data_IF_985236512768
#
_entry.id   IF_985236512768
#
_cell.length_a   1.000
_cell.length_b   1.000
_cell.length_c   1.000
_cell.angle_alpha   90.00
_cell.angle_beta   90.00
_cell.angle_gamma   90.00
#
_symmetry.space_group_name_H-M   'P 1'
#
loop_
_entity.id
_entity.type
_entity.pdbx_description
1 polymer ?
#
# COMPACT_ATOMS: atom_id res chain seq x y z
N UNK A 1 -30.33 7.24 6.45
CA UNK A 1 -29.21 6.73 7.03
C UNK A 1 -28.00 7.59 6.92
N UNK A 2 -27.92 8.00 8.54
CA UNK A 2 -26.82 8.89 9.39
C UNK A 2 -25.59 8.11 8.61
N UNK A 3 -24.48 9.11 7.91
CA UNK A 3 -23.30 8.49 7.84
C UNK A 3 -22.82 8.42 9.00
N UNK A 4 -22.08 7.40 9.46
CA UNK A 4 -21.39 7.34 10.84
C UNK A 4 -20.19 7.92 10.71
N UNK A 5 -19.64 9.09 10.67
CA UNK A 5 -18.34 9.76 10.24
C UNK A 5 -17.84 9.01 11.60
N UNK A 6 -17.18 8.72 11.41
CA UNK A 6 -15.97 8.21 12.45
C UNK A 6 -15.17 8.86 13.13
N UNK A 7 -15.46 9.39 13.86
CA UNK A 7 -14.47 10.73 14.99
C UNK A 7 -12.84 9.73 15.03
N UNK A 8 -12.08 10.39 14.19
CA UNK A 8 -10.81 9.44 14.46
C UNK A 8 -10.10 9.65 15.92
N UNK A 9 -10.55 8.38 16.83
CA UNK A 9 -9.66 8.48 17.58
C UNK A 9 -8.35 8.36 18.00
N UNK A 10 -7.24 9.19 18.32
CA UNK A 10 -6.10 9.22 18.71
C UNK A 10 -5.63 8.44 19.96
N UNK A 11 -4.49 7.60 20.24
CA UNK A 11 -3.80 6.99 21.08
C UNK A 11 -2.51 7.72 21.44
N UNK A 12 -2.22 8.17 22.19
CA UNK A 12 -0.29 9.02 22.60
C UNK A 12 -0.15 7.73 23.54
N UNK A 13 0.67 7.64 23.47
CA UNK A 13 1.72 6.36 24.38
C UNK A 13 2.26 7.42 25.69
N UNK A 14 1.73 7.83 26.88
CA UNK A 14 2.64 8.40 27.66
C UNK A 14 3.70 7.75 28.81
N UNK A 15 3.98 6.66 28.77
CA UNK A 15 5.03 5.40 29.49
C UNK A 15 4.39 4.24 29.25
N UNK A 16 5.94 3.54 29.49
CA UNK A 16 6.06 2.11 29.52
C UNK A 16 6.88 1.90 30.71
N UNK A 17 6.39 0.84 31.07
CA UNK A 17 7.48 0.48 32.92
C UNK A 17 6.64 -0.31 33.38
N UNK A 18 7.13 -0.85 34.51
CA UNK A 18 6.98 -1.94 35.13
C UNK A 18 6.30 -1.53 36.93
N UNK A 19 5.28 -1.86 37.19
CA UNK A 19 4.88 -1.48 38.66
C UNK A 19 6.24 -1.83 39.86
N UNK A 20 6.07 -1.77 41.12
CA UNK A 20 6.50 -2.23 42.30
C UNK A 20 6.40 -3.53 42.40
N UNK A 21 5.54 -4.33 41.80
CA UNK A 21 5.11 -5.68 41.72
C UNK A 21 5.21 -6.13 40.71
N UNK A 22 5.68 -5.72 39.88
CA UNK A 22 6.62 -6.13 38.43
C UNK A 22 5.77 -6.56 37.54
N UNK A 23 4.20 -5.91 37.46
CA UNK A 23 3.59 -6.04 36.29
C UNK A 23 4.23 -4.84 35.01
N UNK A 24 3.77 -5.36 33.65
CA UNK A 24 4.14 -4.85 32.93
C UNK A 24 3.30 -3.73 32.28
N UNK A 25 2.98 -2.49 31.96
CA UNK A 25 1.98 -1.56 32.08
C UNK A 25 2.99 -0.81 30.98
N UNK A 26 1.09 -0.14 30.26
CA UNK A 26 1.53 1.02 29.90
C UNK A 26 0.52 2.25 29.56
N UNK A 27 0.86 3.25 30.12
CA UNK A 27 -0.16 4.47 30.01
C UNK A 27 -0.38 5.32 28.69
N UNK A 28 -1.76 5.51 28.23
CA UNK A 28 -2.31 5.50 27.15
C UNK A 28 -3.20 6.90 27.47
N UNK A 29 -2.76 7.87 26.70
CA UNK A 29 -3.98 8.81 26.93
C UNK A 29 -4.75 8.50 25.14
N UNK A 30 -6.53 8.78 25.38
CA UNK A 30 -6.91 8.85 24.44
C UNK A 30 -7.81 10.43 24.00
N UNK A 31 -7.73 10.53 22.79
CA UNK A 31 -8.50 11.96 22.90
C UNK A 31 -9.84 11.54 20.90
N UNK A 32 -10.90 11.75 21.55
CA UNK A 32 -11.91 12.21 20.42
C UNK A 32 -12.76 12.99 20.49
N UNK A 33 -12.54 13.99 19.49
CA UNK A 33 -12.66 15.54 19.29
C UNK A 33 -12.85 16.29 20.59
N UNK A 34 -13.40 16.62 21.29
CA UNK A 34 -13.40 17.17 22.28
C UNK A 34 -13.01 16.35 23.81
N UNK A 35 -13.12 15.23 23.56
CA UNK A 35 -13.17 14.18 24.51
C UNK A 35 -11.75 13.38 24.68
N UNK A 36 -11.57 13.20 26.11
CA UNK A 36 -9.94 12.61 26.65
C UNK A 36 -10.04 11.60 27.82
N UNK A 37 -9.79 10.74 28.07
CA UNK A 37 -9.57 9.72 28.73
C UNK A 37 -7.92 9.15 28.69
N UNK A 38 -7.39 8.97 29.83
CA UNK A 38 -6.27 8.17 30.45
C UNK A 38 -6.04 7.09 30.94
N UNK A 39 -5.71 5.62 30.29
CA UNK A 39 -5.53 4.59 30.44
C UNK A 39 -4.36 4.13 31.11
N UNK A 40 -4.88 3.28 31.73
CA UNK A 40 -3.73 2.24 32.51
C UNK A 40 -3.69 0.85 31.82
N UNK A 41 -3.00 0.60 31.20
CA UNK A 41 -3.26 -0.77 30.68
C UNK A 41 -1.92 -1.61 31.05
N UNK A 42 -2.51 -2.97 31.80
CA UNK A 42 -1.67 -4.32 32.03
C UNK A 42 -1.16 -5.24 30.60
N UNK A 43 -0.10 -5.18 30.40
CA UNK A 43 0.12 -5.83 29.15
C UNK A 43 1.41 -6.92 29.51
N UNK A 44 0.92 -8.45 28.69
CA UNK A 44 1.92 -9.45 28.73
C UNK A 44 3.24 -9.29 28.52
N UNK A 45 4.23 -9.97 28.89
CA UNK A 45 5.83 -9.63 28.71
C UNK A 45 5.94 -9.57 27.14
N UNK A 46 5.36 -10.88 26.17
CA UNK A 46 5.69 -10.66 25.19
C UNK A 46 5.48 -9.71 24.32
N UNK A 47 4.42 -8.89 24.84
CA UNK A 47 3.95 -7.05 24.12
C UNK A 47 5.17 -6.14 24.58
N UNK A 48 5.65 -6.52 26.05
CA UNK A 48 6.25 -5.57 26.54
C UNK A 48 7.67 -5.48 25.93
N UNK A 49 8.34 -6.48 25.91
CA UNK A 49 9.71 -7.05 25.32
C UNK A 49 9.59 -6.56 23.85
N UNK A 50 8.31 -6.54 23.10
CA UNK A 50 7.93 -5.83 21.68
C UNK A 50 8.37 -4.54 21.93
N UNK A 51 7.67 -3.73 22.41
CA UNK A 51 7.52 -2.50 22.84
C UNK A 51 9.20 -1.58 23.37
N UNK A 52 9.67 -2.80 24.42
CA UNK A 52 10.80 -2.12 24.81
C UNK A 52 11.67 -1.93 23.71
N UNK A 53 12.35 -3.41 22.79
CA UNK A 53 12.84 -3.38 21.91
C UNK A 53 12.72 -2.20 20.89
N UNK A 54 12.03 -1.03 20.95
CA UNK A 54 11.61 0.32 19.94
C UNK A 54 11.96 1.39 20.72
N UNK A 55 12.87 0.69 22.06
CA UNK A 55 13.81 2.11 22.97
C UNK A 55 15.01 2.62 22.17
N UNK A 56 15.35 4.08 22.40
CA UNK A 56 14.74 4.93 23.05
C UNK A 56 13.58 4.84 22.38
N UNK A 57 12.27 5.57 23.08
CA UNK A 57 11.35 6.08 22.60
C UNK A 57 11.37 7.69 22.87
N UNK A 58 12.20 8.31 22.33
CA UNK A 58 12.76 9.59 21.95
C UNK A 58 11.72 10.21 20.64
N UNK A 59 11.20 11.34 21.11
CA UNK A 59 10.46 12.59 20.38
C UNK A 59 9.58 13.26 21.14
N UNK A 60 8.51 14.09 20.78
CA UNK A 60 7.95 14.93 21.30
C UNK A 60 6.82 14.19 21.69
N UNK A 61 6.20 13.44 20.32
CA UNK A 61 5.12 12.57 20.66
C UNK A 61 4.78 11.44 20.21
N UNK A 62 4.67 10.39 20.60
CA UNK A 62 4.22 8.61 20.22
C UNK A 62 2.88 8.65 20.22
N UNK A 63 2.47 7.98 18.71
CA UNK A 63 1.18 7.25 18.99
C UNK A 63 1.27 5.78 18.69
N UNK A 64 0.13 5.73 19.15
CA UNK A 64 -0.29 4.38 19.10
C UNK A 64 -1.38 3.77 18.31
N UNK A 65 -0.91 2.79 17.42
CA UNK A 65 -2.04 2.14 16.71
C UNK A 65 -3.10 1.60 17.24
N UNK A 66 -4.27 2.25 17.06
CA UNK A 66 -5.80 1.25 17.29
C UNK A 66 -5.71 0.40 16.66
N UNK A 67 -5.09 -0.10 15.62
CA UNK A 67 -5.26 -1.56 14.85
C UNK A 67 -4.32 -2.15 15.06
N UNK A 68 -4.43 -3.61 14.92
CA UNK A 68 -3.24 -4.36 14.84
C UNK A 68 -3.36 -5.05 13.68
N UNK A 69 -2.33 -5.69 13.07
CA UNK A 69 -2.13 -6.08 11.87
C UNK A 69 -1.78 -7.68 12.16
N UNK A 70 -2.30 -8.78 11.14
CA UNK A 70 -1.86 -9.82 11.09
C UNK A 70 -0.98 -10.70 10.40
N UNK A 71 0.46 -11.31 10.47
CA UNK A 71 1.33 -11.70 9.64
C UNK A 71 1.00 -12.91 9.70
N UNK A 72 0.55 -13.59 8.61
CA UNK A 72 0.64 -15.00 8.36
C UNK A 72 1.80 -15.87 8.35
N UNK A 73 2.79 -15.17 8.23
CA UNK A 73 3.92 -15.87 7.51
C UNK A 73 4.43 -16.32 8.91
N UNK A 74 4.37 -14.97 10.33
CA UNK A 74 4.95 -15.28 11.25
C UNK A 74 3.89 -15.95 12.55
N UNK A 75 2.69 -15.73 12.00
CA UNK A 75 1.55 -16.54 13.31
C UNK A 75 1.54 -15.48 14.17
N UNK A 76 1.87 -14.11 13.99
CA UNK A 76 1.79 -13.21 15.40
C UNK A 76 0.93 -12.37 14.46
N UNK A 77 0.36 -11.12 15.63
CA UNK A 77 0.43 -10.05 15.29
C UNK A 77 1.29 -9.00 15.57
N UNK A 78 0.99 -7.98 14.82
CA UNK A 78 1.86 -6.86 15.10
C UNK A 78 0.77 -5.59 15.12
N UNK A 79 1.26 -4.99 16.28
CA UNK A 79 0.87 -3.31 16.16
C UNK A 79 1.92 -2.55 15.91
N UNK A 80 1.72 -0.77 15.76
CA UNK A 80 2.86 -0.41 15.66
C UNK A 80 2.84 0.97 16.23
N UNK A 81 3.94 1.89 16.70
CA UNK A 81 3.97 3.32 17.25
C UNK A 81 4.17 3.85 16.38
N UNK A 82 3.82 4.84 15.71
CA UNK A 82 4.10 6.75 15.03
C UNK A 82 4.77 7.45 15.74
N UNK A 83 5.88 7.31 15.75
CA UNK A 83 6.93 8.48 16.11
C UNK A 83 6.74 9.69 15.27
N UNK A 84 6.57 11.14 16.01
CA UNK A 84 6.91 11.96 15.34
C UNK A 84 7.51 13.34 16.27
N UNK A 85 8.64 13.41 15.08
CA UNK A 85 9.86 14.71 15.63
C UNK A 85 9.04 15.72 15.03
N UNK A 86 9.77 17.21 15.63
CA UNK A 86 9.12 18.48 14.80
C UNK A 86 10.14 18.52 12.97
N UNK A 87 10.00 17.25 12.67
CA UNK A 87 10.49 17.10 10.97
C UNK A 87 10.51 15.87 10.82
N UNK A 88 10.49 14.46 11.24
CA UNK A 88 9.88 13.10 10.74
C UNK A 88 8.77 13.05 11.34
N UNK A 89 8.01 11.81 10.40
CA UNK A 89 7.16 10.69 11.28
C UNK A 89 7.39 9.34 10.78
N UNK A 90 7.82 8.68 11.71
CA UNK A 90 7.99 7.23 11.49
C UNK A 90 7.17 6.05 12.09
N UNK A 91 7.04 5.16 11.35
CA UNK A 91 6.38 4.11 11.93
C UNK A 91 6.69 3.11 12.55
N UNK A 92 7.19 2.79 13.31
CA UNK A 92 7.96 0.98 13.82
C UNK A 92 6.84 -0.03 14.67
N UNK A 93 6.96 -0.71 13.99
CA UNK A 93 5.85 -2.11 14.26
C UNK A 93 6.76 -2.83 15.39
N UNK A 94 5.38 -3.80 16.14
CA UNK A 94 6.31 -4.50 17.48
C UNK A 94 5.41 -5.84 17.43
N UNK A 95 5.89 -6.69 17.59
CA UNK A 95 4.60 -8.13 18.27
C UNK A 95 3.65 -7.65 19.06
N UNK A 96 2.69 -8.08 19.10
CA UNK A 96 1.86 -7.74 20.72
C UNK A 96 0.82 -9.02 20.39
N UNK A 97 0.01 -9.35 21.80
CA UNK A 97 -0.99 -10.87 21.96
C UNK A 97 -2.34 -10.26 22.04
N UNK A 98 -3.14 -11.21 21.43
CA UNK A 98 -4.39 -11.08 21.86
C UNK A 98 -4.89 -10.18 22.81
N UNK A 99 -4.49 -10.36 24.39
CA UNK A 99 -5.00 -9.96 25.07
C UNK A 99 -4.43 -8.35 25.51
N UNK A 100 -3.39 -8.20 24.53
CA UNK A 100 -2.81 -6.46 24.77
C UNK A 100 -4.32 -6.00 23.55
N UNK A 101 -4.38 -6.71 22.13
CA UNK A 101 -5.28 -6.31 20.65
C UNK A 101 -6.83 -6.04 21.46
N UNK A 102 -6.93 -7.29 22.37
CA UNK A 102 -8.67 -6.89 23.22
C UNK A 102 -8.92 -5.84 24.09
N UNK A 103 -7.76 -5.50 24.64
CA UNK A 103 -7.69 -4.40 26.02
C UNK A 103 -8.05 -3.15 24.80
N UNK A 104 -6.98 -2.93 23.84
CA UNK A 104 -6.95 -1.75 22.85
C UNK A 104 -8.41 -1.76 22.24
N UNK A 105 -9.13 -2.76 21.65
CA UNK A 105 -10.14 -2.85 21.16
C UNK A 105 -11.74 -2.26 21.83
N UNK A 106 -11.17 -2.75 23.19
CA UNK A 106 -12.25 -2.50 24.73
C UNK A 106 -12.49 -0.78 25.01
N UNK A 107 -10.95 -0.16 24.99
CA UNK A 107 -10.84 1.23 24.88
C UNK A 107 -11.17 1.84 23.94
N UNK A 108 -11.44 1.61 22.41
CA UNK A 108 -11.91 2.19 21.80
C UNK A 108 -13.48 2.35 21.26
N UNK A 109 -13.93 1.51 21.66
CA UNK A 109 -15.43 1.27 21.91
C UNK A 109 -16.22 1.60 23.22
N UNK A 110 -14.97 2.55 24.01
CA UNK A 110 -15.52 2.83 25.23
C UNK A 110 -15.92 4.50 24.87
N UNK A 111 -17.39 4.91 25.10
CA UNK A 111 -17.54 6.19 25.17
C UNK A 111 -16.61 7.17 26.06
N UNK A 112 -15.97 8.16 25.82
CA UNK A 112 -15.17 9.04 26.40
C UNK A 112 -15.85 10.30 27.19
N UNK A 113 -15.53 10.86 28.40
CA UNK A 113 -15.89 11.76 29.00
C UNK A 113 -15.37 12.81 28.11
N UNK A 114 -15.83 13.97 28.58
CA UNK A 114 -15.55 15.37 27.75
C UNK A 114 -14.79 15.72 28.83
N UNK A 115 -13.14 16.61 27.95
CA UNK A 115 -12.53 17.21 28.45
C UNK A 115 -12.67 18.19 30.06
N UNK A 116 -12.61 18.10 30.99
CA UNK A 116 -12.93 18.85 31.78
C UNK A 116 -12.58 20.34 31.59
N UNK A 117 -13.95 21.23 31.56
CA UNK A 117 -13.26 22.30 31.33
C UNK A 117 -13.03 23.29 32.92
N UNK A 118 -11.69 23.61 33.14
CA UNK A 118 -10.84 23.90 34.34
C UNK A 118 -11.67 25.37 35.05
N UNK A 119 -12.62 24.76 35.64
CA UNK A 119 -13.68 25.86 36.32
C UNK A 119 -12.34 26.24 37.58
N UNK A 120 -12.42 27.30 37.47
CA UNK A 120 -12.03 28.65 38.24
C UNK A 120 -11.65 28.29 39.76
N UNK A 121 -10.21 27.89 40.41
CA UNK A 121 -10.24 27.91 41.82
C UNK A 121 -9.13 28.54 41.95
N UNK A 122 -8.92 29.40 42.79
CA UNK A 122 -7.83 30.22 43.31
C UNK A 122 -5.81 29.85 42.93
N UNK A 123 -5.75 30.70 42.52
CA UNK A 123 -4.02 31.53 42.30
C UNK A 123 -3.43 30.72 43.53
N UNK A 124 -1.78 29.63 43.38
CA UNK A 124 -1.43 29.50 44.26
C UNK A 124 -0.43 28.48 43.27
N UNK A 125 0.47 29.31 42.51
CA UNK A 125 1.67 29.07 42.13
C UNK A 125 2.03 28.07 41.25
N UNK A 126 1.99 27.96 40.10
CA UNK A 126 2.88 27.25 39.22
C UNK A 126 2.55 27.92 37.70
N UNK A 127 3.41 28.15 36.97
CA UNK A 127 3.26 28.62 35.80
C UNK A 127 2.38 28.14 34.56
N UNK A 128 1.81 28.60 34.22
CA UNK A 128 0.61 28.38 33.00
C UNK A 128 1.37 28.03 31.51
N UNK A 129 1.61 27.12 30.60
CA UNK A 129 2.24 26.59 29.48
C UNK A 129 1.05 26.99 28.47
N UNK A 130 -0.82 27.33 28.61
CA UNK A 130 -1.40 27.27 27.81
C UNK A 130 -2.01 28.50 27.30
N UNK A 131 -1.00 29.72 27.95
CA UNK A 131 -1.86 30.91 27.54
C UNK A 131 -0.99 31.95 26.37
N UNK A 132 -0.18 30.92 25.57
CA UNK A 132 0.59 31.86 24.37
C UNK A 132 0.37 31.54 22.91
N UNK A 133 -1.08 30.76 23.04
CA UNK A 133 -1.70 30.20 21.55
C UNK A 133 -2.77 31.38 21.31
N UNK A 134 -3.48 32.05 22.03
CA UNK A 134 -4.39 32.45 21.23
C UNK A 134 -4.49 34.47 21.79
N UNK A 135 -3.15 34.82 22.17
CA UNK A 135 -3.18 36.40 22.21
C UNK A 135 -1.99 36.78 21.28
N UNK A 136 -1.56 35.72 20.06
CA UNK A 136 -0.59 36.53 19.15
C UNK A 136 -1.63 36.83 17.92
N UNK A 137 -2.63 36.34 17.52
CA UNK A 137 -3.39 36.31 16.50
C UNK A 137 -4.98 37.09 16.78
N UNK A 138 -5.03 37.79 17.64
CA UNK A 138 -5.90 38.90 17.99
C UNK A 138 -5.38 40.30 18.08
N UNK A 139 -3.99 40.86 17.47
CA UNK A 139 -3.69 41.77 18.03
C UNK A 139 -2.79 42.73 16.31
N UNK A 140 -3.47 41.88 15.53
CA UNK A 140 -3.31 42.70 13.49
C UNK A 140 -4.85 42.58 13.10
N UNK A 141 -5.35 43.39 13.51
CA UNK A 141 -6.69 43.83 12.50
C UNK A 141 -7.60 45.34 13.57
N UNK A 142 -6.83 46.25 13.22
CA UNK A 142 -7.53 47.50 12.88
C UNK A 142 -6.68 48.35 12.89
N UNK A 143 -7.12 49.66 11.94
CA UNK A 143 -6.04 50.72 11.89
C UNK A 143 -5.14 51.04 10.95
N UNK A 144 -5.31 51.12 10.03
CA UNK A 144 -4.42 52.44 9.27
C UNK A 144 -4.46 52.57 7.63
N UNK A 145 -4.65 53.59 7.10
CA UNK A 145 -5.38 53.77 5.84
C UNK A 145 -4.62 54.18 4.90
N UNK A 146 -5.67 54.07 3.57
CA UNK A 146 -5.13 54.35 2.44
C UNK A 146 -4.00 55.36 1.69
N UNK A 147 -3.12 54.81 1.00
CA UNK A 147 -2.50 55.87 -0.09
C UNK A 147 -1.47 54.86 -0.89
N UNK A 148 -2.02 54.56 -1.83
CA UNK A 148 -1.46 55.09 -2.81
C UNK A 148 0.09 54.64 -3.71
N UNK A 149 0.02 54.76 -4.79
CA UNK A 149 1.44 54.10 -5.68
C UNK A 149 2.40 53.45 -5.15
N UNK A 150 3.16 52.37 -6.08
CA UNK A 150 3.87 52.36 -7.20
C UNK A 150 3.66 50.83 -7.88
N UNK A 151 3.95 51.16 -9.06
CA UNK A 151 3.48 50.02 -10.58
C UNK A 151 4.59 48.76 -10.15
N UNK A 152 4.27 47.90 -11.15
CA UNK A 152 5.28 46.68 -11.17
C UNK A 152 6.77 47.07 -11.84
N UNK A 153 7.27 45.93 -11.62
CA UNK A 153 8.73 45.68 -11.61
C UNK A 153 8.98 44.08 -11.93
N UNK A 154 8.62 43.28 -12.55
CA UNK A 154 9.18 42.11 -12.96
C UNK A 154 8.40 41.71 -14.52
N UNK A 155 8.31 42.49 -15.36
CA UNK A 155 8.25 42.33 -16.34
C UNK A 155 9.28 43.18 -17.56
N UNK A 156 9.95 42.30 -18.31
CA UNK A 156 11.40 43.93 -18.88
C UNK A 156 12.55 42.90 -18.72
N UNK A 157 13.45 42.00 -18.60
CA UNK A 157 14.54 42.09 -19.04
C UNK A 157 14.12 41.31 -20.81
N UNK A 158 13.73 42.04 -21.91
CA UNK A 158 13.75 42.05 -23.38
C UNK A 158 15.08 41.77 -23.53
N UNK A 159 15.46 40.36 -24.26
CA UNK A 159 15.58 41.11 -25.92
C UNK A 159 16.43 42.44 -26.39
N UNK A 160 17.54 42.70 -26.01
CA UNK A 160 18.72 43.60 -27.53
C UNK A 160 19.19 42.54 -27.62
N UNK A 161 19.43 41.79 -28.99
CA UNK A 161 19.94 41.61 -30.33
C UNK A 161 19.70 41.29 -31.30
N UNK A 162 18.77 41.79 -32.74
CA UNK A 162 18.52 41.21 -33.48
C UNK A 162 18.71 43.02 -34.09
N UNK A 163 19.43 43.16 -35.06
CA UNK A 163 19.51 43.52 -36.53
C UNK A 163 20.98 43.98 -36.73
N UNK A 164 21.12 42.86 -37.91
CA UNK A 164 21.97 43.21 -39.29
C UNK A 164 21.44 42.27 -39.76
N UNK A 165 20.46 42.42 -40.66
CA UNK A 165 20.75 43.25 -42.28
C UNK A 165 21.56 42.68 -43.33
N UNK A 166 21.03 42.05 -44.48
CA UNK A 166 21.46 42.64 -45.64
C UNK A 166 21.79 40.97 -46.41
N UNK A 167 20.64 40.99 -48.03
CA UNK A 167 20.84 40.53 -48.46
C UNK A 167 19.75 39.62 -49.01
N UNK A 168 18.72 40.22 -49.85
CA UNK A 168 18.08 39.44 -51.22
C UNK A 168 19.17 39.33 -52.25
N UNK A 169 18.68 38.10 -52.77
CA UNK A 169 19.01 37.93 -53.96
C UNK A 169 17.84 36.87 -54.68
N UNK A 170 16.82 37.14 -55.39
CA UNK A 170 16.03 36.59 -55.90
C UNK A 170 16.52 35.50 -57.41
N UNK A 171 16.47 34.29 -57.77
CA UNK A 171 16.27 34.36 -58.73
C UNK A 171 15.61 32.99 -59.03
N UNK A 172 14.57 33.20 -59.64
CA UNK A 172 12.85 32.55 -59.99
C UNK A 172 13.12 32.32 -61.69
N UNK A 173 12.70 30.57 -62.05
CA UNK A 173 12.71 30.27 -63.56
C UNK A 173 12.54 29.30 -63.52
N UNK A 174 11.69 27.73 -63.09
CA UNK A 174 10.92 27.31 -64.38
C UNK A 174 11.06 27.72 -65.51
N UNK A 175 11.37 26.18 -66.13
CA UNK A 175 10.15 25.76 -67.06
C UNK A 175 10.78 24.33 -67.93
N UNK A 176 10.22 23.35 -68.11
CA UNK A 176 9.87 22.23 -69.34
C UNK A 176 10.06 21.18 -68.89
N UNK A 177 9.63 20.11 -68.52
CA UNK A 177 8.54 19.31 -69.90
C UNK A 177 9.35 18.12 -69.86
N UNK A 178 8.07 17.19 -69.85
CA UNK A 178 7.89 16.01 -70.39
C UNK A 178 8.16 14.38 -69.72
N UNK A 179 7.36 13.33 -69.55
CA UNK A 179 6.67 12.17 -69.77
C UNK A 179 7.45 11.27 -69.58
N UNK A 180 7.23 10.40 -69.22
CA UNK A 180 7.59 9.02 -68.97
C UNK A 180 7.43 7.97 -68.09
N UNK A 181 5.95 7.24 -68.04
CA UNK A 181 5.38 6.73 -67.19
C UNK A 181 5.31 4.85 -67.80
N UNK A 182 6.10 3.56 -67.27
CA UNK A 182 5.44 2.41 -67.16
C UNK A 182 6.08 1.44 -66.33
N UNK A 183 5.60 1.14 -65.25
CA UNK A 183 4.07 0.09 -65.41
C UNK A 183 4.14 -1.22 -65.30
N UNK A 184 3.75 -2.31 -64.39
CA UNK A 184 3.40 -3.54 -64.24
C UNK A 184 4.27 -4.31 -63.38
N UNK A 185 4.43 -4.81 -62.29
CA UNK A 185 3.11 -5.73 -61.18
C UNK A 185 2.76 -7.13 -62.22
N UNK A 186 2.55 -7.93 -60.87
CA UNK A 186 2.20 -9.36 -60.68
C UNK A 186 2.87 -10.48 -61.67
N UNK A 187 2.92 -11.35 -61.52
CA UNK A 187 3.11 -12.90 -61.15
C UNK A 187 3.46 -13.93 -60.76
N UNK A 188 2.81 -15.21 -59.50
CA UNK A 188 2.68 -16.21 -58.98
C UNK A 188 3.71 -16.74 -58.98
N UNK A 189 4.36 -18.32 -58.26
CA UNK A 189 3.33 -19.17 -57.32
C UNK A 189 4.13 -20.17 -57.10
N UNK A 190 3.86 -20.64 -56.20
CA UNK A 190 4.36 -22.22 -55.58
C UNK A 190 5.38 -23.43 -55.67
N UNK A 191 5.88 -23.52 -54.59
CA UNK A 191 5.99 -25.27 -54.40
C UNK A 191 6.97 -25.83 -54.03
N UNK A 192 6.82 -26.50 -52.60
CA UNK A 192 7.48 -28.17 -52.09
C UNK A 192 8.50 -27.57 -51.32
N UNK A 193 8.45 -27.99 -50.01
CA UNK A 193 9.59 -28.78 -49.42
C UNK A 193 9.42 -29.98 -49.95
N UNK A 194 10.06 -31.13 -48.83
CA UNK A 194 11.39 -31.05 -47.63
C UNK A 194 12.41 -32.24 -47.54
N UNK A 195 13.41 -32.46 -46.72
CA UNK A 195 13.85 -33.86 -46.45
C UNK A 195 15.49 -33.39 -46.18
N UNK A 196 16.10 -32.84 -44.57
CA UNK A 196 16.27 -33.79 -43.63
C UNK A 196 17.81 -34.54 -43.75
N UNK A 197 18.65 -35.29 -43.04
CA UNK A 197 18.90 -34.54 -42.06
C UNK A 197 21.04 -35.09 -41.89
N UNK A 198 21.65 -34.90 -41.02
CA UNK A 198 22.61 -35.89 -39.78
C UNK A 198 23.97 -35.18 -40.34
N UNK A 199 24.91 -35.22 -39.57
CA UNK A 199 24.86 -36.05 -37.98
C UNK A 199 26.58 -35.29 -37.00
N UNK A 200 25.99 -35.50 -36.03
CA UNK A 200 26.51 -35.39 -34.56
C UNK A 200 28.21 -36.12 -34.71
N UNK A 201 28.97 -36.11 -34.12
CA UNK A 201 30.12 -36.31 -33.36
C UNK A 201 31.26 -35.96 -32.41
N UNK A 202 31.42 -36.11 -31.20
CA UNK A 202 32.11 -35.67 -30.14
C UNK A 202 33.75 -35.32 -29.98
N UNK A 203 34.36 -35.41 -28.92
CA UNK A 203 35.58 -35.49 -28.56
C UNK A 203 37.07 -34.30 -28.83
N UNK A 204 37.72 -33.73 -28.08
CA UNK A 204 37.95 -33.83 -26.54
C UNK A 204 39.27 -33.32 -25.65
N UNK A 205 39.56 -32.75 -24.89
CA UNK A 205 41.05 -32.81 -24.48
C UNK A 205 41.71 -31.18 -25.32
N UNK A 206 42.61 -30.51 -24.58
CA UNK A 206 42.76 -30.15 -22.97
C UNK A 206 43.44 -29.21 -22.79
N UNK A 207 44.59 -28.37 -22.30
CA UNK A 207 44.60 -28.28 -20.35
C UNK A 207 45.60 -27.32 -20.14
N UNK A 208 45.26 -26.55 -18.54
CA UNK A 208 46.84 -26.47 -18.15
C UNK A 208 46.73 -24.92 -18.35
N UNK A 209 45.86 -24.12 -16.77
CA UNK A 209 46.74 -23.56 -15.73
C UNK A 209 47.89 -21.74 -16.22
N UNK A 210 47.14 -21.41 -15.35
CA UNK A 210 48.48 -20.64 -14.34
C UNK A 210 47.46 -20.14 -12.68
N UNK A 211 47.74 -20.87 -11.55
CA UNK A 211 47.69 -20.12 -9.71
C UNK A 211 48.60 -19.92 -9.35
N UNK A 212 49.76 -18.93 -8.35
CA UNK A 212 49.82 -19.13 -7.59
C UNK A 212 49.94 -17.29 -7.11
N UNK A 213 50.37 -16.77 -5.84
CA UNK A 213 51.18 -17.08 -4.71
C UNK A 213 50.57 -16.34 -3.66
N UNK A 214 51.04 -16.75 -2.24
CA UNK A 214 50.80 -16.78 -1.05
C UNK A 214 51.44 -15.63 -0.01
N UNK A 215 51.52 -14.97 0.79
CA UNK A 215 51.99 -14.50 1.96
C UNK A 215 51.35 -14.48 2.49
N UNK A 216 51.84 -14.72 4.14
CA UNK A 216 51.30 -14.82 5.23
C UNK A 216 52.05 -13.60 5.98
N UNK A 217 51.06 -12.94 7.14
CA UNK A 217 51.81 -12.04 8.16
C UNK A 217 50.65 -12.00 9.29
N UNK A 218 50.96 -12.98 10.34
CA UNK A 218 50.59 -12.66 11.79
C UNK A 218 51.04 -11.45 12.37
N UNK A 219 50.00 -10.80 13.09
CA UNK A 219 49.82 -9.76 14.26
C UNK A 219 48.58 -9.92 14.89
N UNK A 220 49.10 -9.93 16.65
CA UNK A 220 47.61 -9.70 18.01
C UNK A 220 46.95 -8.56 17.78
N UNK A 221 45.80 -8.77 18.54
CA UNK A 221 45.38 -8.27 19.49
C UNK A 221 44.65 -7.08 19.18
N UNK A 222 43.06 -7.48 19.03
CA UNK A 222 42.13 -7.29 20.60
C UNK A 222 40.68 -7.66 20.23
N UNK A 223 40.65 -8.82 21.05
CA UNK A 223 39.09 -9.31 21.53
C UNK A 223 38.18 -8.40 21.55
N UNK A 224 36.92 -8.13 20.52
CA UNK A 224 36.08 -7.37 20.59
C UNK A 224 34.88 -8.54 20.75
N UNK A 225 34.22 -9.13 21.79
CA UNK A 225 33.30 -9.91 22.16
C UNK A 225 31.97 -9.61 21.63
N UNK A 226 31.47 -9.89 20.60
CA UNK A 226 30.47 -9.75 20.15
C UNK A 226 29.38 -10.93 20.75
N UNK A 227 28.39 -10.50 21.49
CA UNK A 227 27.01 -11.70 21.58
C UNK A 227 26.62 -11.84 20.42
N UNK A 228 27.27 -13.50 20.30
CA UNK A 228 26.50 -14.60 18.68
C UNK A 228 24.88 -14.37 19.03
N UNK A 229 24.23 -12.86 18.73
CA UNK A 229 22.72 -13.76 18.35
C UNK A 229 22.75 -14.51 17.14
N UNK A 230 22.72 -16.13 17.17
CA UNK A 230 22.16 -16.77 16.02
C UNK A 230 20.73 -16.16 15.25
N UNK A 231 21.07 -14.86 14.84
CA UNK A 231 19.90 -14.52 13.56
C UNK A 231 19.64 -15.98 13.32
N UNK A 232 18.16 -16.01 13.16
CA UNK A 232 17.66 -17.62 12.59
C UNK A 232 17.25 -16.94 11.33
N UNK A 233 18.45 -17.33 9.94
CA UNK A 233 17.85 -17.03 8.93
C UNK A 233 16.47 -17.20 8.47
N UNK A 234 15.73 -16.30 8.10
CA UNK A 234 14.30 -16.16 8.51
C UNK A 234 14.63 -16.21 6.86
N UNK A 235 13.99 -17.14 6.06
CA UNK A 235 13.28 -17.77 4.69
C UNK A 235 11.91 -17.19 4.56
N UNK A 236 12.04 -15.86 4.30
CA UNK A 236 11.32 -15.41 4.13
C UNK A 236 10.77 -16.17 2.75
N UNK A 237 10.01 -16.78 1.69
CA UNK A 237 9.78 -17.22 0.93
C UNK A 237 8.87 -16.24 -0.30
N UNK A 238 9.97 -15.56 -0.47
CA UNK A 238 9.89 -14.73 -1.66
C UNK A 238 9.87 -15.32 -3.25
N UNK A 239 7.77 -15.47 -3.46
CA UNK A 239 7.55 -15.45 -4.85
C UNK A 239 8.02 -14.96 -5.64
N UNK A 240 8.81 -15.34 -6.33
CA UNK A 240 9.61 -14.56 -7.95
C UNK A 240 8.91 -14.99 -8.09
N UNK A 241 7.57 -14.56 -9.10
CA UNK A 241 6.73 -14.54 -9.94
C UNK A 241 7.26 -14.39 -11.41
N UNK A 242 7.47 -15.45 -11.99
CA UNK A 242 8.44 -15.47 -13.32
C UNK A 242 7.62 -14.48 -14.33
N UNK A 243 8.25 -13.28 -14.65
CA UNK A 243 7.66 -12.38 -15.53
C UNK A 243 7.32 -12.52 -16.95
N UNK A 244 8.06 -13.98 -17.48
CA UNK A 244 7.30 -14.52 -18.78
C UNK A 244 6.23 -15.22 -18.44
N UNK A 245 6.22 -15.92 -17.36
CA UNK A 245 4.68 -16.78 -17.82
C UNK A 245 3.42 -16.49 -17.05
N UNK A 246 2.56 -15.61 -17.74
CA UNK A 246 1.04 -15.59 -17.51
C UNK A 246 0.71 -16.41 -16.51
N UNK A 247 0.81 -16.58 -15.39
CA UNK A 247 0.67 -17.26 -14.23
C UNK A 247 -0.34 -16.88 -13.23
N UNK A 248 -1.76 -17.50 -13.35
CA UNK A 248 -2.77 -16.95 -12.41
C UNK A 248 -3.06 -17.56 -11.30
N UNK A 249 -2.07 -18.17 -10.88
CA UNK A 249 -2.09 -19.05 -9.69
C UNK A 249 -1.09 -18.92 -8.60
N UNK A 250 -0.75 -19.60 -7.35
CA UNK A 250 -0.24 -19.90 -6.68
C UNK A 250 0.77 -21.27 -6.66
N UNK A 251 1.74 -21.44 -5.43
CA UNK A 251 2.17 -22.30 -5.44
C UNK A 251 0.86 -23.27 -4.37
N UNK A 252 0.68 -24.37 -4.56
CA UNK A 252 -0.45 -25.29 -4.36
C UNK A 252 -1.02 -25.25 -2.54
N UNK A 253 0.19 -24.83 -1.66
CA UNK A 253 0.49 -24.29 -0.47
C UNK A 253 -0.19 -22.99 -0.09
N UNK A 254 -0.68 -22.57 -1.03
CA UNK A 254 -1.38 -20.75 -0.91
C UNK A 254 -2.83 -21.10 -1.91
N UNK A 255 -3.48 -19.53 -0.57
CA UNK A 255 -3.92 -19.46 -1.17
C UNK A 255 -4.38 -17.83 -1.16
N UNK A 256 -4.75 -16.85 -2.39
CA UNK A 256 -5.34 -15.40 -1.92
C UNK A 256 -6.77 -15.52 -2.06
N UNK A 257 -7.65 -14.69 -1.45
CA UNK A 257 -8.47 -13.92 -1.53
C UNK A 257 -8.36 -12.72 -1.87
N UNK A 258 -9.35 -11.98 -2.64
CA UNK A 258 -8.83 -10.77 -3.43
C UNK A 258 -10.14 -10.17 -3.47
N UNK A 259 -10.17 -8.94 -3.08
CA UNK A 259 -11.89 -8.29 -2.99
C UNK A 259 -11.81 -6.89 -4.03
N UNK A 260 -12.65 -7.15 -5.25
CA UNK A 260 -13.11 -5.96 -6.16
C UNK A 260 -14.43 -5.13 -5.96
N UNK A 261 -14.05 -3.79 -6.66
CA UNK A 261 -14.84 -2.97 -6.72
C UNK A 261 -15.51 -1.70 -5.27
N UNK A 262 -14.40 -2.12 -4.63
CA UNK A 262 -14.31 -1.45 -2.63
C UNK A 262 -13.84 -0.08 -3.27
N UNK A 263 -13.97 0.60 -2.15
CA UNK A 263 -14.89 0.50 -0.80
C UNK A 263 -16.19 0.77 -1.06
N UNK A 264 -16.70 -0.57 -0.48
CA UNK A 264 -18.29 -0.37 -0.20
C UNK A 264 -19.19 -0.09 1.33
N UNK A 265 -20.11 -0.06 1.48
CA UNK A 265 -20.60 -0.33 3.03
C UNK A 265 -20.51 -1.65 3.16
N UNK A 266 -19.81 -2.44 2.82
CA UNK A 266 -19.61 -3.85 3.14
C UNK A 266 -17.91 -4.11 3.78
N UNK A 267 -17.27 -3.19 3.38
CA UNK A 267 -15.54 -3.48 3.53
C UNK A 267 -15.07 -3.56 4.66
N UNK A 268 -15.91 -3.16 5.70
CA UNK A 268 -15.45 -3.06 7.34
C UNK A 268 -15.95 -3.90 7.69
N UNK A 269 -16.84 -4.83 7.17
CA UNK A 269 -17.55 -5.93 7.54
C UNK A 269 -16.74 -6.86 7.35
N UNK A 270 -15.74 -6.95 6.11
CA UNK A 270 -15.26 -8.13 5.12
C UNK A 270 -14.02 -7.88 5.96
N UNK A 271 -13.81 -6.87 6.55
CA UNK A 271 -12.07 -6.50 7.15
C UNK A 271 -12.30 -6.95 8.72
N UNK A 272 -12.99 -7.02 8.98
CA UNK A 272 -13.62 -7.51 10.33
C UNK A 272 -13.22 -9.12 10.76
N UNK A 273 -13.90 -9.46 9.28
CA UNK A 273 -14.04 -11.15 9.65
C UNK A 273 -12.88 -11.78 9.04
N UNK A 274 -12.36 -11.17 8.13
CA UNK A 274 -10.42 -11.85 8.33
C UNK A 274 -10.00 -11.46 9.31
N UNK A 275 -10.14 -10.16 9.86
CA UNK A 275 -8.83 -10.27 11.31
C UNK A 275 -9.31 -11.01 12.25
N UNK A 276 -10.44 -11.38 12.68
CA UNK A 276 -11.04 -12.10 13.45
C UNK A 276 -10.95 -13.45 13.21
N UNK A 277 -10.50 -14.05 11.66
CA UNK A 277 -10.07 -15.09 11.69
C UNK A 277 -8.68 -14.95 11.29
N UNK A 278 -7.62 -13.87 11.22
CA UNK A 278 -6.56 -14.22 11.19
C UNK A 278 -5.99 -14.41 9.86
N UNK A 279 -6.64 -14.15 8.64
CA UNK A 279 -6.48 -13.91 7.50
C UNK A 279 -5.70 -12.66 6.68
N UNK A 280 -4.79 -12.78 5.63
CA UNK A 280 -4.54 -11.75 4.78
C UNK A 280 -5.52 -11.45 3.71
N UNK A 281 -5.80 -11.08 3.31
CA UNK A 281 -6.20 -10.36 1.69
C UNK A 281 -5.77 -9.43 0.77
N UNK A 282 -5.87 -8.95 -0.45
CA UNK A 282 -6.13 -8.25 -1.31
C UNK A 282 -6.79 -7.20 -1.95
N UNK A 283 -7.35 -5.95 -1.40
CA UNK A 283 -8.82 -4.65 -2.20
C UNK A 283 -7.92 -4.49 -3.19
N UNK A 284 -9.08 -4.54 -4.06
CA UNK A 284 -8.73 -3.72 -5.30
C UNK A 284 -9.72 -2.83 -5.71
N UNK A 285 -9.29 -1.40 -4.78
CA UNK A 285 -10.24 -0.07 -4.97
C UNK A 285 -10.76 0.35 -6.70
N UNK A 286 -11.74 1.25 -6.50
CA UNK A 286 -12.24 1.73 -7.38
C UNK A 286 -12.02 3.12 -6.87
N UNK A 287 -11.38 3.93 -8.03
CA UNK A 287 -10.82 5.52 -7.11
C UNK A 287 -12.18 6.08 -6.79
N UNK A 288 -13.07 6.66 -7.53
CA UNK A 288 -14.68 6.87 -7.20
C UNK A 288 -14.78 6.73 -5.87
N UNK A 289 -14.85 5.14 -5.51
CA UNK A 289 -15.60 4.67 -4.26
C UNK A 289 -14.44 5.06 -3.28
N UNK A 290 -12.89 5.07 -3.23
CA UNK A 290 -12.16 5.51 -2.29
C UNK A 290 -12.29 6.78 -2.13
N UNK A 291 -12.66 7.46 -3.00
CA UNK A 291 -12.93 9.07 -2.83
C UNK A 291 -14.09 9.34 -1.74
N UNK A 292 -15.26 8.23 -1.91
CA UNK A 292 -16.47 8.49 -1.11
C UNK A 292 -16.21 7.92 0.27
N UNK A 293 -15.51 7.24 0.14
CA UNK A 293 -15.46 6.24 1.70
C UNK A 293 -14.04 6.23 2.12
N UNK A 294 -13.42 7.54 2.47
CA UNK A 294 -11.93 7.16 3.11
C UNK A 294 -11.49 6.59 3.66
N UNK A 295 -12.68 6.31 5.19
CA UNK A 295 -12.40 5.68 5.99
C UNK A 295 -12.63 4.51 5.99
N UNK A 296 -13.00 3.91 5.23
CA UNK A 296 -12.89 2.24 4.45
C UNK A 296 -11.69 2.33 4.40
N UNK A 297 -10.78 3.11 3.65
CA UNK A 297 -9.87 2.77 2.35
C UNK A 297 -8.61 3.03 4.08
N UNK A 298 -8.56 3.62 4.75
CA UNK A 298 -8.03 3.69 5.77
C UNK A 298 -8.18 2.52 6.56
N UNK A 299 -9.07 2.33 7.25
CA UNK A 299 -9.53 1.03 7.92
C UNK A 299 -8.68 -0.09 7.73
N UNK A 300 -9.23 -0.42 5.63
CA UNK A 300 -8.35 -1.48 5.35
C UNK A 300 -6.74 -1.59 5.61
N UNK A 301 -6.37 -0.41 5.17
CA UNK A 301 -4.65 -0.21 5.47
C UNK A 301 -4.73 -0.50 6.63
N UNK A 302 -4.46 0.07 7.93
CA UNK A 302 -4.72 -0.15 8.62
C UNK A 302 -4.92 -1.51 9.72
N UNK A 303 -5.93 -2.04 9.46
CA UNK A 303 -5.81 -3.36 9.80
C UNK A 303 -4.69 -4.45 9.39
N UNK A 304 -3.94 -3.97 8.10
CA UNK A 304 -3.07 -4.85 7.63
C UNK A 304 -3.56 -5.87 6.09
N UNK A 305 -4.52 -5.24 5.58
CA UNK A 305 -4.97 -6.07 4.40
C UNK A 305 -3.95 -5.14 3.58
N UNK A 306 -3.55 -5.73 2.00
CA UNK A 306 -3.27 -4.88 1.10
C UNK A 306 -4.36 -4.25 0.68
N UNK A 307 -3.78 -3.28 -0.41
CA UNK A 307 -4.79 -2.23 -1.57
C UNK A 307 -4.11 -1.66 -2.62
N UNK A 308 -5.04 -2.47 -3.87
CA UNK A 308 -4.33 -2.21 -5.59
C UNK A 308 -5.33 -1.06 -6.15
N UNK A 309 -5.11 -0.78 -7.09
CA UNK A 309 -6.01 -0.42 -7.98
C UNK A 309 -7.33 -0.65 -8.87
N UNK A 310 -8.27 -0.30 -8.98
CA UNK A 310 -9.36 -0.81 -9.96
C UNK A 310 -9.95 0.03 -10.79
N UNK A 311 -8.71 0.65 -11.21
CA UNK A 311 -9.15 1.71 -11.97
C UNK A 311 -10.27 3.05 -11.23
N UNK A 312 -10.23 4.07 -11.89
CA UNK A 312 -10.82 5.40 -11.09
C UNK A 312 -12.65 5.17 -11.40
N UNK A 313 -13.34 4.44 -12.15
CA UNK A 313 -14.32 4.82 -12.42
C UNK A 313 -15.56 3.10 -12.83
N UNK A 314 -14.27 2.11 -13.00
CA UNK A 314 -14.78 1.02 -13.05
C UNK A 314 -14.76 0.76 -15.46
N UNK A 315 -14.29 1.42 -15.52
CA UNK A 315 -14.57 1.72 -17.15
C UNK A 315 -13.21 0.42 -18.06
N UNK A 316 -13.67 -0.08 -19.07
CA UNK A 316 -13.51 -0.78 -19.77
C UNK A 316 -11.89 -0.03 -20.35
N UNK A 317 -10.75 0.14 -19.76
CA UNK A 317 -9.92 0.77 -20.13
C UNK A 317 -9.27 0.58 -21.23
N UNK A 318 -9.10 -0.61 -21.68
CA UNK A 318 -9.04 -1.00 -22.94
C UNK A 318 -9.56 -0.73 -24.16
N UNK A 319 -10.88 0.05 -24.06
CA UNK A 319 -11.23 1.12 -24.82
C UNK A 319 -10.70 2.45 -25.13
N UNK A 320 -10.14 3.15 -23.87
CA UNK A 320 -9.82 4.08 -24.16
C UNK A 320 -8.37 4.34 -24.36
N UNK A 321 -8.42 6.14 -24.64
CA UNK A 321 -6.84 6.47 -25.60
C UNK A 321 -5.94 5.91 -23.83
N UNK A 322 -4.78 5.82 -24.40
CA UNK A 322 -3.22 5.75 -23.58
C UNK A 322 -3.34 6.50 -22.78
N UNK A 323 -3.72 8.19 -23.28
CA UNK A 323 -3.58 9.33 -22.03
C UNK A 323 -4.47 8.84 -20.88
N UNK A 324 -5.76 8.70 -21.45
CA UNK A 324 -7.24 8.81 -20.11
C UNK A 324 -6.54 7.60 -19.48
N UNK A 325 -6.05 6.44 -20.10
CA UNK A 325 -5.85 4.89 -19.69
C UNK A 325 -4.77 5.45 -17.97
N UNK A 326 -3.85 6.02 -18.49
CA UNK A 326 -2.70 6.48 -17.61
C UNK A 326 -3.37 7.36 -16.70
N UNK A 327 -4.14 8.62 -16.55
CA UNK A 327 -4.77 9.32 -15.95
C UNK A 327 -5.93 8.54 -15.09
N UNK A 328 -6.54 7.94 -15.45
CA UNK A 328 -7.95 6.85 -14.65
C UNK A 328 -6.96 6.20 -13.87
N UNK A 329 -5.51 5.28 -13.84
CA UNK A 329 -4.58 4.25 -12.93
C UNK A 329 -3.73 5.97 -12.28
N UNK A 330 -3.44 6.44 -12.48
CA UNK A 330 -2.39 7.89 -11.56
C UNK A 330 -3.36 7.99 -10.76
N UNK A 331 -4.78 8.52 -11.02
CA UNK A 331 -6.01 9.54 -10.18
C UNK A 331 -6.49 8.45 -8.87
N UNK A 332 -6.58 6.92 -9.19
CA UNK A 332 -6.93 6.64 -8.18
C UNK A 332 -5.67 5.81 -7.05
N UNK A 333 -4.53 5.51 -7.78
CA UNK A 333 -3.38 5.47 -6.86
C UNK A 333 -2.68 6.95 -5.95
N UNK A 334 -3.21 8.19 -6.37
CA UNK A 334 -3.16 9.21 -6.04
C UNK A 334 -3.80 9.00 -4.65
N UNK A 335 -5.57 9.06 -4.66
CA UNK A 335 -6.20 8.97 -3.79
C UNK A 335 -6.10 7.92 -2.57
N UNK A 336 -5.80 7.02 -3.15
CA UNK A 336 -5.58 5.58 -2.09
C UNK A 336 -3.76 6.05 -1.18
N UNK A 337 -3.04 6.51 -2.00
CA UNK A 337 -1.58 6.74 -1.34
C UNK A 337 -1.78 7.27 -0.61
N UNK A 338 -2.80 8.77 -0.77
CA UNK A 338 -2.79 9.76 0.14
C UNK A 338 -3.61 9.88 1.55
N UNK A 339 -4.58 8.45 1.70
CA UNK A 339 -4.89 8.11 2.88
C UNK A 339 -4.24 7.06 3.34
N UNK A 340 -3.50 6.12 2.72
CA UNK A 340 -3.13 5.20 3.09
C UNK A 340 -1.40 5.31 3.04
N UNK A 341 -0.91 6.35 3.15
CA UNK A 341 0.58 6.67 2.80
C UNK A 341 1.36 5.51 2.61
N UNK A 342 1.15 4.62 1.67
CA UNK A 342 1.65 3.06 0.91
C UNK A 342 1.73 3.23 -0.58
N UNK A 343 2.42 3.13 -1.21
CA UNK A 343 2.58 3.48 -2.71
C UNK A 343 1.53 1.58 -2.72
N UNK A 344 1.03 2.20 -4.56
CA UNK A 344 0.47 1.51 -4.92
C UNK A 344 0.67 0.86 -6.21
N UNK A 345 1.11 -0.78 -5.62
CA UNK A 345 2.10 -1.15 -7.30
C UNK A 345 0.98 -2.30 -7.60
N UNK A 346 0.08 -2.38 -7.11
CA UNK A 346 -1.36 -3.58 -7.77
C UNK A 346 -2.30 -2.76 -8.67
N UNK A 347 -2.30 -3.61 -9.79
CA UNK A 347 -3.82 -3.07 -10.49
C UNK A 347 -4.14 -4.33 -10.96
N UNK A 348 -5.63 -3.85 -10.66
CA UNK A 348 -6.70 -5.40 -11.73
C UNK A 348 -7.20 -4.46 -12.52
N UNK A 349 -7.53 -4.49 -14.13
CA UNK A 349 -8.22 -3.97 -14.81
C UNK A 349 -9.50 -4.36 -14.55
N UNK A 350 -10.88 -3.67 -14.89
CA UNK A 350 -11.96 -4.26 -14.53
C UNK A 350 -12.49 -5.29 -15.77
N UNK A 351 -13.60 -6.19 -15.13
CA UNK A 351 -13.29 -7.27 -16.67
C UNK A 351 -12.50 -8.14 -16.81
N UNK A 352 -11.09 -8.01 -16.35
CA UNK A 352 -10.02 -8.60 -16.39
C UNK A 352 -10.13 -7.96 -18.16
N UNK A 353 -10.39 -7.03 -18.59
CA UNK A 353 -9.74 -6.96 -19.93
C UNK A 353 -8.68 -5.59 -20.01
N UNK A 354 -7.65 -6.72 -20.65
CA UNK A 354 -5.96 -6.47 -21.00
C UNK A 354 -5.83 -6.68 -22.04
N UNK A 355 -5.09 -5.13 -22.30
CA UNK A 355 -4.27 -5.16 -24.14
C UNK A 355 -2.85 -4.59 -23.53
N UNK A 356 -1.82 -4.79 -24.45
CA UNK A 356 -0.68 -4.21 -24.28
C UNK A 356 -0.10 -3.20 -24.19
N UNK A 357 -1.19 -2.15 -24.49
CA UNK A 357 -1.33 -0.45 -24.19
C UNK A 357 -1.19 -0.23 -22.59
N UNK A 358 -2.73 -1.19 -22.10
CA UNK A 358 -3.05 -1.16 -20.53
C UNK A 358 -1.59 -1.20 -19.62
N UNK A 359 -1.29 -2.65 -19.89
CA UNK A 359 0.09 -3.40 -19.93
C UNK A 359 1.05 -2.33 -19.39
N UNK A 360 1.63 -1.59 -20.72
CA UNK A 360 2.36 -0.30 -20.57
C UNK A 360 2.39 0.68 -20.11
N UNK A 361 1.08 0.76 -19.94
CA UNK A 361 0.50 1.72 -18.94
C UNK A 361 0.58 1.65 -17.30
N UNK A 362 0.52 0.64 -17.07
CA UNK A 362 0.65 0.21 -15.72
C UNK A 362 2.08 -0.33 -15.19
N UNK A 363 2.40 -0.81 -15.95
CA UNK A 363 4.69 -0.88 -15.91
C UNK A 363 4.74 0.48 -15.60
N UNK A 364 4.85 1.30 -16.66
CA UNK A 364 5.01 2.82 -16.44
C UNK A 364 4.74 3.62 -14.83
N UNK A 365 3.79 3.04 -14.40
CA UNK A 365 3.39 3.57 -12.99
C UNK A 365 3.56 2.11 -11.79
N UNK A 366 4.66 1.77 -12.15
CA UNK A 366 5.47 0.47 -11.60
C UNK A 366 4.17 -0.53 -11.20
N UNK A 367 3.27 -0.71 -11.43
CA UNK A 367 2.07 -1.24 -10.93
C UNK A 367 2.05 -2.94 -11.78
N UNK A 368 2.21 -3.90 -11.10
CA UNK A 368 1.74 -5.22 -11.30
C UNK A 368 0.48 -5.39 -11.94
N UNK A 369 0.31 -6.36 -12.78
CA UNK A 369 -1.57 -6.82 -12.91
C UNK A 369 -2.04 -7.99 -12.56
N UNK A 370 -2.42 -7.83 -11.76
CA UNK A 370 -2.97 -9.13 -11.06
C UNK A 370 -4.84 -9.29 -11.60
N UNK A 371 -4.51 -10.87 -11.84
CA UNK A 371 -5.51 -11.12 -12.37
C UNK A 371 -6.33 -12.30 -11.37
N UNK A 372 -6.76 -13.71 -12.11
CA UNK A 372 -7.15 -14.78 -10.84
C UNK A 372 -7.31 -16.20 -11.96
N UNK A 373 -7.67 -17.27 -11.13
CA UNK A 373 -8.13 -17.94 -11.46
C UNK A 373 -9.55 -19.26 -11.07
N UNK A 374 -9.18 -18.56 -10.07
CA UNK A 374 -11.03 -18.92 -9.49
C UNK A 374 -12.11 -17.59 -9.12
N UNK A 375 -12.97 -17.72 -9.71
CA UNK A 375 -14.18 -16.72 -9.53
C UNK A 375 -15.68 -17.57 -9.25
N UNK A 376 -15.89 -17.59 -8.14
CA UNK A 376 -17.11 -18.17 -7.46
C UNK A 376 -18.23 -17.45 -7.98
N UNK A 377 -18.25 -16.56 -8.87
CA UNK A 377 -19.17 -15.77 -9.67
C UNK A 377 -20.21 -15.18 -8.49
N UNK A 378 -19.40 -14.52 -7.19
CA UNK A 378 -20.32 -14.23 -5.99
C UNK A 378 -21.60 -12.77 -6.39
N UNK A 379 -20.83 -11.94 -7.32
CA UNK A 379 -21.52 -11.34 -8.45
C UNK A 379 -22.70 -11.70 -8.70
N UNK A 380 -23.37 -12.86 -8.78
CA UNK A 380 -24.09 -13.31 -9.73
C UNK A 380 -24.99 -14.36 -8.88
N UNK A 381 -24.37 -14.61 -7.30
CA UNK A 381 -24.78 -15.42 -6.44
C UNK A 381 -26.52 -14.76 -5.92
N UNK A 382 -27.47 -15.56 -5.71
CA UNK A 382 -29.04 -15.76 -5.12
C UNK A 382 -28.55 -15.69 -3.61
N UNK A 383 -28.02 -16.51 -3.13
CA UNK A 383 -27.30 -16.69 -1.38
C UNK A 383 -26.17 -17.14 -1.54
N UNK A 384 -25.76 -16.97 0.36
CA UNK A 384 -24.01 -16.99 0.18
C UNK A 384 -24.17 -18.81 0.54
N UNK A 385 -25.18 -19.65 -0.09
CA UNK A 385 -24.31 -21.15 0.02
C UNK A 385 -24.30 -21.26 -1.46
N UNK A 386 -24.25 -20.52 -2.59
CA UNK A 386 -24.22 -20.64 -4.33
C UNK A 386 -22.69 -20.38 -3.82
N UNK A 387 -22.00 -19.20 -3.36
CA UNK A 387 -20.62 -18.92 -3.33
C UNK A 387 -19.53 -19.94 -2.61
N UNK A 388 -20.29 -20.68 -1.59
CA UNK A 388 -19.51 -21.66 -0.64
C UNK A 388 -19.64 -23.08 -1.58
N UNK A 389 -20.41 -23.32 -2.53
CA UNK A 389 -20.81 -24.50 -3.30
C UNK A 389 -19.75 -24.23 -4.38
N UNK A 390 -19.15 -23.07 -4.55
CA UNK A 390 -18.36 -23.16 -5.99
C UNK A 390 -16.45 -24.00 -5.07
N UNK A 391 -16.04 -23.15 -4.16
CA UNK A 391 -15.09 -23.63 -3.35
C UNK A 391 -15.08 -25.31 -2.89
N UNK A 392 -16.43 -26.13 -3.32
CA UNK A 392 -16.17 -27.25 -2.96
C UNK A 392 -16.24 -28.44 -3.91
N UNK A 393 -16.50 -27.62 -5.25
CA UNK A 393 -16.49 -28.28 -7.03
C UNK A 393 -14.79 -27.66 -7.26
N UNK A 394 -14.39 -27.05 -7.04
CA UNK A 394 -12.42 -26.60 -7.47
C UNK A 394 -11.69 -27.07 -6.83
N UNK A 395 -10.45 -27.29 -6.83
CA UNK A 395 -9.02 -27.25 -6.21
C UNK A 395 -8.74 -25.71 -5.65
N UNK A 396 -8.66 -25.95 -4.14
CA UNK A 396 -8.39 -24.95 -3.67
C UNK A 396 -7.04 -24.33 -3.49
N UNK A 397 -6.05 -25.34 -3.75
CA UNK A 397 -4.79 -25.30 -3.96
C UNK A 397 -4.27 -24.30 -5.23
N UNK A 398 -3.53 -22.98 -4.68
CA UNK A 398 -2.81 -22.32 -5.64
C UNK A 398 -4.06 -21.27 -6.22
N UNK A 399 -5.14 -21.30 -5.67
CA UNK A 399 -6.08 -20.37 -5.86
C UNK A 399 -5.90 -18.74 -5.52
N UNK A 400 -6.09 -17.84 -6.64
CA UNK A 400 -6.02 -16.64 -6.75
C UNK A 400 -7.67 -16.24 -6.49
N UNK A 401 -8.49 -15.94 -6.08
CA UNK A 401 -10.25 -15.91 -5.67
C UNK A 401 -10.26 -14.40 -5.86
N UNK A 402 -11.14 -14.57 -7.08
CA UNK A 402 -12.03 -13.00 -7.27
C UNK A 402 -13.23 -13.06 -6.34
N UNK A 403 -13.43 -12.17 -5.34
CA UNK A 403 -14.97 -11.82 -4.78
C UNK A 403 -14.96 -10.26 -4.67
N UNK A 404 -16.32 -9.95 -4.46
CA UNK A 404 -16.44 -8.68 -4.77
C UNK A 404 -17.54 -8.49 -3.38
N UNK A 405 -17.43 -6.77 -3.05
CA UNK A 405 -18.31 -6.30 -1.37
C UNK A 405 -19.37 -6.87 -2.07
N UNK A 406 -20.27 -7.53 -1.63
CA UNK A 406 -21.59 -7.44 -1.45
C UNK A 406 -22.05 -8.27 -0.03
N UNK A 407 -23.41 -8.23 0.11
CA UNK A 407 -23.48 -8.90 1.26
C UNK A 407 -23.62 -10.35 1.39
N UNK A 408 -23.98 -11.16 0.60
CA UNK A 408 -23.73 -12.49 0.32
C UNK A 408 -22.33 -12.80 0.08
N UNK A 409 -21.67 -12.35 -0.33
CA UNK A 409 -20.01 -12.49 0.11
C UNK A 409 -19.65 -12.47 1.45
N UNK A 410 -20.03 -11.46 2.05
CA UNK A 410 -20.06 -11.28 3.58
C UNK A 410 -20.99 -12.36 4.22
N UNK A 411 -21.67 -12.74 4.16
CA UNK A 411 -22.55 -13.52 5.33
C UNK A 411 -21.60 -15.18 4.58
N UNK A 412 -21.18 -15.34 3.31
CA UNK A 412 -20.58 -16.52 2.86
C UNK A 412 -18.76 -16.75 3.62
N UNK A 413 -18.56 -15.16 3.48
CA UNK A 413 -17.21 -15.18 4.01
C UNK A 413 -16.40 -16.40 5.16
N UNK A 414 -17.05 -16.36 6.38
CA UNK A 414 -16.58 -17.21 7.40
C UNK A 414 -16.66 -18.64 7.10
N UNK A 415 -17.47 -19.01 6.47
CA UNK A 415 -17.56 -20.42 5.81
C UNK A 415 -16.24 -20.81 4.96
N UNK A 416 -15.99 -19.87 4.00
CA UNK A 416 -15.22 -19.75 2.97
C UNK A 416 -13.97 -20.04 3.69
N UNK A 417 -13.66 -19.29 4.56
CA UNK A 417 -12.41 -19.18 5.41
C UNK A 417 -12.13 -20.79 6.45
N UNK A 418 -13.35 -20.87 6.74
CA UNK A 418 -13.53 -22.55 7.60
C UNK A 418 -12.68 -23.50 6.81
N UNK A 419 -13.34 -23.49 5.35
CA UNK A 419 -13.07 -24.26 4.42
C UNK A 419 -11.62 -24.62 4.09
N UNK A 420 -11.02 -23.24 3.65
CA UNK A 420 -9.83 -23.14 3.00
C UNK A 420 -8.87 -23.64 3.89
N UNK A 421 -8.98 -23.38 5.35
CA UNK A 421 -8.10 -23.61 7.01
C UNK A 421 -8.08 -25.18 7.26
N UNK A 422 -9.69 -25.26 6.92
CA UNK A 422 -9.55 -27.35 7.13
C UNK A 422 -8.64 -27.65 5.47
N UNK A 423 -8.41 -27.11 4.68
CA UNK A 423 -7.17 -27.86 3.26
C UNK A 423 -5.74 -27.30 3.79
N UNK A 424 -5.07 -27.35 5.18
CA UNK A 424 -4.00 -26.70 5.32
C UNK A 424 -3.38 -25.38 4.65
N UNK A 425 -4.30 -24.32 3.91
CA UNK A 425 -3.65 -23.41 2.79
C UNK A 425 -3.24 -22.55 3.81
N UNK A 426 -2.11 -21.88 3.51
CA UNK A 426 -1.30 -20.34 3.55
C UNK A 426 -2.06 -19.44 3.24
N UNK A 427 -2.82 -18.95 3.79
CA UNK A 427 -3.42 -16.89 2.68
C UNK A 427 -2.50 -16.30 2.79
N UNK A 428 -2.31 -15.61 1.71
CA UNK A 428 -1.40 -14.64 1.26
C UNK A 428 -1.97 -13.24 0.84
N UNK A 429 -1.27 -12.26 0.59
CA UNK A 429 -2.02 -11.16 0.21
C UNK A 429 -0.60 -10.66 -1.07
N UNK A 430 -0.90 -10.26 -2.05
CA UNK A 430 -0.22 -9.50 -3.04
C UNK A 430 0.42 -7.94 -2.74
N UNK A 431 1.29 -7.52 -2.48
CA UNK A 431 1.60 -6.07 -2.21
C UNK A 431 2.81 -5.66 -3.47
#
# INVERSE_FOLDING_TARGET
MGMETYSTQVMELLSLGKTSDGVNQIKVVVTQEDRQATYVIDIDEFTFLGLEALRPLNGDRIRLSPYSKWDPYRNTFYSAIIRTTGVSRDTLYFPCSEEYISQIKRIRQTDLPPVPMDEGGQDGGVEKFAQRRSQFLRRFSARVPRIANLLPVMLGLLAFLSIASGGKDDSVRILSEQIGVAKAVVTTDDSNAPIVPASISDMHKGDISHAAVVADQTALTQASIQPNVNQAQIDFEVIDIDEEKKFFGLPEKYVALTFDDGPSPFTKNIVDILTEHKVAATFLFVGKNAERNPDAVTYTSEHGMSIGNHSWDHSVLTKAAPQDQSENLSKTSSVVESLTHTAVTLFRPPYGAVNDELVSAARKQNMKILLWNRDPEDWNAKKPEDIIRYFHQVEAAGGVYVLHEDKNTVEALPDIIKYLKGKNLTFVAFK
#
